data_IF_035677223079
#
_entry.id   IF_035677223079
#
_cell.length_a   1.000
_cell.length_b   1.000
_cell.length_c   1.000
_cell.angle_alpha   90.00
_cell.angle_beta   90.00
_cell.angle_gamma   90.00
#
_symmetry.space_group_name_H-M   'P 1'
#
loop_
_entity.id
_entity.type
_entity.pdbx_description
1 polymer ?
#
# COMPACT_ATOMS: atom_id res chain seq x y z
N UNK A 1 28.41 -7.70 2.29
CA UNK A 1 26.72 -7.90 2.71
C UNK A 1 26.11 -5.90 1.66
N UNK A 2 26.70 -5.13 1.63
CA UNK A 2 26.74 -4.42 1.13
C UNK A 2 26.65 -3.89 -0.15
N UNK A 3 28.09 -4.71 -1.17
CA UNK A 3 27.82 -5.37 -2.37
C UNK A 3 26.46 -6.31 -2.95
N UNK A 4 26.20 -6.87 -1.96
CA UNK A 4 25.15 -8.09 -2.18
C UNK A 4 23.66 -7.36 -2.39
N UNK A 5 23.50 -6.31 -1.05
CA UNK A 5 22.25 -5.77 -1.13
C UNK A 5 21.93 -4.75 -2.25
N UNK A 6 23.41 -4.13 -2.49
CA UNK A 6 23.50 -3.03 -4.17
C UNK A 6 22.78 -3.97 -5.55
N UNK A 7 23.74 -5.48 -5.66
CA UNK A 7 23.78 -6.19 -6.75
C UNK A 7 22.09 -6.57 -6.99
N UNK A 8 21.44 -7.26 -5.81
CA UNK A 8 20.16 -7.86 -5.76
C UNK A 8 18.98 -6.86 -5.95
N UNK A 9 19.43 -5.42 -5.90
CA UNK A 9 18.43 -4.64 -6.21
C UNK A 9 18.53 -3.88 -7.62
N UNK A 10 19.72 -3.65 -7.99
CA UNK A 10 20.03 -3.59 -9.52
C UNK A 10 19.51 -4.22 -10.21
N UNK A 11 19.26 -6.11 -9.69
CA UNK A 11 18.94 -7.11 -10.54
C UNK A 11 17.44 -7.22 -10.94
N UNK A 12 17.09 -6.73 -9.39
CA UNK A 12 15.16 -6.56 -9.32
C UNK A 12 14.36 -5.29 -10.51
N UNK A 13 15.73 -4.23 -9.90
CA UNK A 13 15.12 -3.46 -10.85
C UNK A 13 15.54 -3.68 -12.78
N UNK A 14 16.25 -4.36 -13.11
CA UNK A 14 16.99 -4.62 -14.62
C UNK A 14 15.46 -5.79 -14.57
N UNK A 15 14.89 -6.40 -14.13
CA UNK A 15 13.89 -7.21 -14.39
C UNK A 15 12.63 -6.53 -14.63
N UNK A 16 12.66 -5.38 -13.65
CA UNK A 16 11.27 -4.84 -13.70
C UNK A 16 11.30 -3.96 -15.05
N UNK A 17 12.36 -3.14 -15.14
CA UNK A 17 12.78 -2.30 -16.73
C UNK A 17 11.94 -3.63 -17.88
N UNK A 18 12.97 -5.13 -17.99
CA UNK A 18 12.70 -5.63 -19.40
C UNK A 18 11.06 -6.34 -18.90
N UNK A 19 10.62 -6.17 -17.86
CA UNK A 19 8.60 -6.79 -18.12
C UNK A 19 7.99 -5.43 -18.33
N UNK A 20 8.48 -4.34 -18.51
CA UNK A 20 7.62 -2.79 -18.24
C UNK A 20 7.82 -2.88 -20.37
N UNK A 21 9.35 -3.02 -20.72
CA UNK A 21 9.26 -3.21 -22.08
C UNK A 21 8.20 -4.44 -22.92
N UNK A 22 8.03 -5.25 -22.41
CA UNK A 22 7.42 -6.04 -23.01
C UNK A 22 5.79 -6.07 -22.65
N UNK A 23 5.80 -5.14 -21.57
CA UNK A 23 4.18 -5.12 -21.56
C UNK A 23 3.92 -3.70 -22.15
N UNK A 24 4.72 -2.90 -23.09
CA UNK A 24 5.19 -1.30 -23.64
C UNK A 24 4.07 -0.62 -22.72
N UNK A 25 4.98 -0.42 -21.06
CA UNK A 25 4.16 0.68 -20.34
C UNK A 25 5.33 1.89 -20.61
N UNK A 26 4.92 2.52 -20.49
CA UNK A 26 5.22 4.25 -20.36
C UNK A 26 6.19 4.42 -19.16
N UNK A 27 5.98 3.94 -18.46
CA UNK A 27 6.69 4.05 -16.90
C UNK A 27 6.84 2.80 -16.53
N UNK A 28 7.98 2.37 -15.56
CA UNK A 28 8.40 1.26 -14.68
C UNK A 28 7.97 1.43 -13.75
N UNK A 29 7.33 0.46 -12.96
CA UNK A 29 6.98 0.50 -11.56
C UNK A 29 7.57 0.94 -10.68
N UNK A 30 7.31 1.45 -9.61
CA UNK A 30 8.40 2.02 -8.41
C UNK A 30 8.79 0.28 -7.33
N UNK A 31 10.11 0.40 -6.93
CA UNK A 31 10.38 -0.81 -6.40
C UNK A 31 10.39 -0.12 -5.03
N UNK A 32 9.34 -0.57 -4.28
CA UNK A 32 9.76 -0.61 -2.71
C UNK A 32 10.53 -1.70 -2.13
N UNK A 33 11.79 -1.57 -1.52
CA UNK A 33 12.28 -2.56 -0.84
C UNK A 33 12.34 -3.05 0.50
N UNK A 34 11.56 -4.27 0.79
CA UNK A 34 11.21 -4.66 2.07
C UNK A 34 12.22 -4.61 3.17
N UNK A 35 12.41 -3.81 3.72
CA UNK A 35 13.77 -3.88 4.99
C UNK A 35 13.42 -4.36 6.25
N UNK A 36 11.92 -5.17 6.84
CA UNK A 36 11.42 -5.40 8.10
C UNK A 36 12.44 -6.57 8.18
N UNK A 37 13.02 -6.93 9.55
CA UNK A 37 14.08 -7.34 10.10
C UNK A 37 15.68 -7.22 9.73
N UNK A 38 15.40 -6.28 8.89
CA UNK A 38 16.74 -5.72 9.06
C UNK A 38 17.47 -4.66 9.52
N UNK A 39 18.65 -4.49 9.96
CA UNK A 39 19.18 -3.27 10.55
C UNK A 39 19.28 -2.34 10.00
N UNK A 40 19.30 -1.13 10.52
CA UNK A 40 19.21 0.19 10.13
C UNK A 40 20.78 0.36 9.04
N UNK A 41 21.84 -0.40 9.15
CA UNK A 41 22.76 -0.45 8.26
C UNK A 41 22.61 -1.07 6.51
N UNK A 42 21.83 -1.89 6.65
CA UNK A 42 21.06 -2.22 5.42
C UNK A 42 20.81 -1.02 4.29
N UNK A 43 19.39 -0.51 5.32
CA UNK A 43 18.84 0.29 4.34
C UNK A 43 19.86 1.59 4.50
N UNK A 44 20.91 1.66 5.12
CA UNK A 44 21.81 2.92 4.76
C UNK A 44 22.38 2.26 3.46
N UNK A 45 22.82 1.11 3.08
CA UNK A 45 23.45 0.62 2.03
C UNK A 45 22.63 0.23 1.41
N UNK A 46 21.51 0.07 0.96
CA UNK A 46 20.49 0.12 0.15
C UNK A 46 20.39 2.04 -0.61
N UNK A 47 19.94 2.88 0.64
CA UNK A 47 19.92 4.29 0.41
C UNK A 47 21.00 4.80 -0.43
N UNK A 48 22.44 4.89 -0.09
CA UNK A 48 23.46 5.30 -0.35
C UNK A 48 24.14 5.08 -1.46
N UNK A 49 23.69 3.27 -1.68
CA UNK A 49 24.26 2.76 -3.04
C UNK A 49 23.49 2.70 -4.49
N UNK A 50 22.49 3.02 -4.13
CA UNK A 50 21.28 2.56 -5.19
C UNK A 50 20.46 3.88 -5.16
N UNK A 51 20.42 4.68 -4.58
CA UNK A 51 19.61 5.76 -4.63
C UNK A 51 18.11 5.39 -4.17
N UNK A 52 17.69 4.00 -3.65
CA UNK A 52 16.27 3.71 -3.18
C UNK A 52 16.11 4.76 -2.14
N UNK A 53 14.68 5.11 -2.20
CA UNK A 53 14.24 6.05 -0.63
C UNK A 53 13.10 5.70 -0.41
N UNK A 54 12.70 4.71 -1.20
CA UNK A 54 10.71 3.86 -0.40
C UNK A 54 11.15 2.46 -0.06
N UNK A 55 11.05 2.36 1.38
CA UNK A 55 11.34 1.35 2.56
C UNK A 55 9.84 0.83 2.79
N UNK A 56 9.84 -0.30 2.65
CA UNK A 56 8.66 -1.35 3.50
C UNK A 56 8.71 -2.09 4.71
N UNK A 57 8.16 -1.32 6.03
CA UNK A 57 8.27 -2.21 7.16
C UNK A 57 6.51 -2.81 7.78
N UNK A 58 6.76 -3.98 8.18
CA UNK A 58 5.61 -5.05 8.91
C UNK A 58 5.12 -4.37 10.65
N UNK A 59 5.93 -3.70 11.18
CA UNK A 59 6.05 -3.78 12.51
C UNK A 59 6.14 -1.98 12.88
N UNK A 60 5.74 -1.86 13.92
CA UNK A 60 4.79 -0.53 13.69
C UNK A 60 6.49 0.13 14.55
N UNK A 61 6.78 -0.46 15.43
CA UNK A 61 7.70 -0.25 16.27
C UNK A 61 8.93 0.38 16.02
N UNK A 62 9.23 -1.24 14.98
CA UNK A 62 10.94 -1.46 14.09
C UNK A 62 10.81 -0.08 13.11
N UNK A 63 9.75 0.53 12.20
CA UNK A 63 9.39 1.43 11.70
C UNK A 63 9.61 3.09 12.52
N UNK A 64 9.29 2.83 13.57
CA UNK A 64 9.41 4.32 14.53
C UNK A 64 10.37 4.34 14.54
N UNK A 65 11.60 3.23 14.94
CA UNK A 65 13.54 3.02 15.69
C UNK A 65 13.52 3.32 14.73
N UNK A 66 13.50 3.48 13.20
CA UNK A 66 14.07 3.29 12.44
C UNK A 66 14.33 4.51 11.81
N UNK A 67 13.25 4.98 11.78
CA UNK A 67 13.07 6.36 10.97
C UNK A 67 13.57 7.63 12.33
N UNK A 68 13.42 6.99 12.90
CA UNK A 68 14.14 7.90 14.47
C UNK A 68 16.04 8.12 13.85
N UNK A 69 16.64 7.12 13.36
CA UNK A 69 18.07 7.21 13.02
C UNK A 69 18.28 6.84 11.54
N UNK A 70 17.66 6.97 10.59
CA UNK A 70 17.86 6.98 9.39
C UNK A 70 17.38 8.35 8.64
N UNK A 71 18.34 8.72 7.38
CA UNK A 71 17.78 10.64 6.87
C UNK A 71 15.63 10.50 6.26
N UNK A 72 15.99 11.53 6.84
CA UNK A 72 14.55 11.86 6.52
C UNK A 72 13.83 11.71 5.45
N UNK A 73 14.63 12.22 4.37
CA UNK A 73 14.26 12.44 2.75
C UNK A 73 13.75 10.27 2.63
N UNK A 74 13.81 9.18 3.51
CA UNK A 74 13.49 7.90 3.16
C UNK A 74 11.95 8.47 3.21
N UNK A 75 10.91 7.80 2.27
CA UNK A 75 10.01 7.00 2.20
C UNK A 75 9.44 5.75 2.51
N UNK A 76 8.88 6.01 4.09
CA UNK A 76 8.34 5.13 4.98
C UNK A 76 7.00 4.31 4.31
N UNK A 77 7.02 3.08 3.75
CA UNK A 77 6.02 2.64 3.26
C UNK A 77 5.40 1.48 4.80
N UNK A 78 4.65 1.96 5.71
CA UNK A 78 3.79 0.86 6.09
C UNK A 78 2.72 -0.39 5.68
N UNK A 79 3.13 -0.94 5.24
CA UNK A 79 2.78 -2.76 4.93
C UNK A 79 2.58 -4.11 5.11
N UNK A 80 2.33 -3.87 6.78
CA UNK A 80 1.96 -4.80 7.60
C UNK A 80 0.96 -4.77 7.86
N UNK A 81 -0.14 -5.82 8.87
CA UNK A 81 -1.29 -5.73 9.77
C UNK A 81 -1.40 -4.69 10.51
N UNK A 82 -2.19 -3.28 10.61
CA UNK A 82 -2.13 -2.31 11.74
C UNK A 82 -2.97 -2.35 11.87
N UNK A 83 -2.63 -2.79 13.52
CA UNK A 83 -4.14 -2.82 14.87
C UNK A 83 -4.13 -1.21 14.88
N UNK A 84 -5.36 -0.83 15.13
CA UNK A 84 -6.12 0.43 15.50
C UNK A 84 -5.46 0.93 16.55
N UNK A 85 -4.76 0.09 18.10
CA UNK A 85 -4.21 0.95 19.15
C UNK A 85 -3.40 1.60 18.32
N UNK A 86 -2.32 1.34 17.41
CA UNK A 86 -1.29 0.90 17.15
C UNK A 86 -1.18 2.32 15.92
N UNK A 87 -1.99 2.87 15.62
CA UNK A 87 -2.28 4.11 14.36
C UNK A 87 -1.75 5.13 15.01
N UNK A 88 -2.06 5.63 16.40
CA UNK A 88 -1.59 6.66 17.09
C UNK A 88 0.09 6.69 16.85
N UNK A 89 0.62 5.67 17.13
CA UNK A 89 2.20 5.77 17.36
C UNK A 89 2.63 5.98 15.58
N UNK A 90 1.90 5.15 14.71
CA UNK A 90 2.83 5.22 13.82
C UNK A 90 2.28 6.53 12.80
N UNK A 91 1.10 7.21 13.36
CA UNK A 91 1.06 8.54 12.68
C UNK A 91 2.19 9.70 13.13
N UNK A 92 2.89 9.10 14.14
CA UNK A 92 4.15 10.54 14.63
C UNK A 92 5.18 10.46 13.54
N UNK A 93 5.29 9.11 12.90
CA UNK A 93 6.59 9.76 12.08
C UNK A 93 6.44 10.28 11.15
N UNK A 94 7.33 11.21 10.94
CA UNK A 94 7.12 12.50 9.85
C UNK A 94 7.72 11.80 8.60
N UNK A 95 8.27 11.27 7.89
CA UNK A 95 8.00 11.04 6.60
C UNK A 95 7.31 9.14 6.26
N UNK A 96 6.39 9.42 7.30
CA UNK A 96 5.79 8.08 7.14
C UNK A 96 4.69 8.48 5.66
N UNK A 97 5.23 7.82 4.55
CA UNK A 97 4.75 8.19 2.51
C UNK A 97 2.85 7.56 2.91
N UNK A 98 3.51 6.11 3.03
CA UNK A 98 2.11 5.43 2.79
C UNK A 98 1.85 4.56 3.66
N UNK A 99 0.55 4.02 4.27
CA UNK A 99 0.15 2.71 4.48
C UNK A 99 -1.15 2.15 3.57
N UNK A 100 -0.25 1.00 3.32
CA UNK A 100 -0.91 0.24 2.22
C UNK A 100 -1.73 -1.23 2.62
N UNK A 101 -1.92 -1.56 3.68
CA UNK A 101 -2.77 -2.56 4.65
C UNK A 101 -4.33 -1.60 5.30
N UNK A 102 -4.68 -0.87 4.99
CA UNK A 102 -6.19 -0.73 5.42
C UNK A 102 -7.13 -1.54 4.61
N UNK A 103 -8.22 -2.42 5.88
CA UNK A 103 -8.28 -2.83 5.50
C UNK A 103 -10.27 -2.82 6.29
N UNK A 104 -10.09 -2.11 6.59
CA UNK A 104 -11.56 -1.99 7.50
C UNK A 104 -11.57 -0.62 8.20
N UNK A 105 -13.29 -0.19 8.11
CA UNK A 105 -13.64 1.36 8.61
C UNK A 105 -13.29 1.94 9.98
N UNK A 106 -12.98 0.78 10.99
CA UNK A 106 -12.50 0.95 12.39
C UNK A 106 -11.00 1.62 12.10
N UNK A 107 -10.01 0.94 10.80
CA UNK A 107 -8.84 0.84 11.18
C UNK A 107 -8.96 2.65 10.66
N UNK A 108 -9.56 2.87 9.56
CA UNK A 108 -9.17 3.95 8.71
C UNK A 108 -9.98 5.17 9.61
N UNK A 109 -10.69 5.34 10.50
CA UNK A 109 -11.17 5.99 11.33
C UNK A 109 -10.12 6.41 12.94
N UNK A 110 -9.49 5.23 12.98
CA UNK A 110 -8.12 5.10 14.01
C UNK A 110 -6.89 5.82 13.37
N UNK A 111 -6.76 5.75 12.39
CA UNK A 111 -5.58 6.23 11.80
C UNK A 111 -5.78 7.92 11.11
N UNK A 112 -7.12 8.33 10.55
CA UNK A 112 -7.65 9.60 10.33
C UNK A 112 -7.49 10.37 11.47
N UNK A 113 -8.29 9.61 12.67
CA UNK A 113 -8.43 10.39 14.33
C UNK A 113 -7.07 10.93 15.04
N UNK A 114 -6.33 10.16 14.53
CA UNK A 114 -4.55 10.18 14.55
C UNK A 114 -3.76 11.36 14.00
N UNK A 115 -3.94 10.93 12.65
CA UNK A 115 -3.69 11.87 11.72
C UNK A 115 -3.93 13.74 11.89
N UNK A 116 -5.22 13.83 12.50
CA UNK A 116 -5.70 15.05 12.36
C UNK A 116 -5.59 15.90 14.09
N UNK A 117 -4.41 15.38 14.56
CA UNK A 117 -4.37 15.84 15.70
C UNK A 117 -3.20 16.99 15.46
N UNK A 118 -3.34 18.06 15.46
CA UNK A 118 -2.18 19.44 15.49
C UNK A 118 -0.54 18.96 15.37
N UNK A 119 -0.39 18.25 16.26
CA UNK A 119 0.87 17.72 16.09
C UNK A 119 1.30 16.57 15.21
N UNK A 120 0.71 16.11 14.81
CA UNK A 120 0.69 14.86 14.05
C UNK A 120 0.44 15.85 11.74
N UNK A 121 -0.35 16.64 12.47
CA UNK A 121 -0.87 17.30 10.55
C UNK A 121 0.13 18.54 10.58
N UNK A 122 1.14 19.03 11.45
CA UNK A 122 1.83 19.69 11.09
C UNK A 122 3.37 19.35 10.71
N UNK A 123 3.11 17.75 11.13
CA UNK A 123 4.36 16.59 10.44
C UNK A 123 4.98 16.78 8.81
N UNK A 124 3.53 16.87 8.11
CA UNK A 124 2.85 17.01 6.76
C UNK A 124 2.47 18.02 6.25
N UNK A 125 3.01 17.85 4.99
CA UNK A 125 2.73 18.90 3.86
C UNK A 125 1.42 18.62 2.95
N UNK A 126 1.28 17.25 3.34
CA UNK A 126 0.40 16.41 2.40
C UNK A 126 -0.81 15.55 3.37
N UNK A 127 -1.55 14.71 2.73
CA UNK A 127 -2.47 13.80 3.15
C UNK A 127 -1.48 12.93 3.09
N UNK A 128 -1.73 11.93 3.79
CA UNK A 128 -1.04 10.66 4.00
C UNK A 128 -1.66 9.22 2.90
N UNK A 129 -0.59 8.91 1.69
CA UNK A 129 -1.36 7.93 1.09
C UNK A 129 -1.75 6.59 1.46
N UNK A 130 -2.58 6.14 1.09
CA UNK A 130 -2.88 4.84 1.59
C UNK A 130 -3.47 4.00 0.80
N UNK A 131 -3.66 2.60 0.81
CA UNK A 131 -4.02 1.57 0.02
C UNK A 131 -4.92 0.83 0.70
N UNK A 132 -6.09 0.25 -0.09
CA UNK A 132 -6.93 -0.45 0.38
C UNK A 132 -6.50 -2.01 0.60
N UNK A 133 -6.05 -2.29 1.27
CA UNK A 133 -5.58 -4.58 1.18
C UNK A 133 -7.12 -5.16 0.33
N UNK A 134 -6.78 -5.79 -0.34
CA UNK A 134 -7.90 -6.62 -0.76
C UNK A 134 -7.03 -7.87 -1.34
N UNK A 135 -8.00 -9.04 -0.04
CA UNK A 135 -7.90 -10.45 -0.41
C UNK A 135 -8.48 -10.83 -1.86
N UNK A 136 -7.28 -11.31 -2.57
CA UNK A 136 -6.95 -11.49 -3.85
C UNK A 136 -7.23 -13.26 -3.89
N UNK A 137 -7.33 -13.83 -2.97
CA UNK A 137 -7.12 -15.42 -3.22
C UNK A 137 -7.80 -16.02 -2.64
N UNK A 138 -8.87 -15.07 -1.70
CA UNK A 138 -9.58 -15.76 -1.69
C UNK A 138 -9.52 -17.34 0.52
N UNK A 139 -8.37 -16.53 0.24
CA UNK A 139 -7.89 -17.46 1.54
C UNK A 139 -8.46 -17.02 2.51
N UNK A 140 -9.38 -18.22 3.74
CA UNK A 140 -10.17 -17.63 4.82
C UNK A 140 -8.64 -17.36 5.83
N UNK A 141 -9.01 -16.37 6.67
CA UNK A 141 -7.67 -15.99 7.47
C UNK A 141 -7.03 -14.76 7.27
N UNK A 142 -6.78 -15.02 5.94
CA UNK A 142 -5.78 -13.67 5.07
C UNK A 142 -6.67 -12.04 5.25
N UNK A 143 -5.71 -11.25 5.49
CA UNK A 143 -5.92 -10.02 5.67
C UNK A 143 -6.95 -9.66 4.32
N UNK A 144 -7.58 -8.25 4.45
CA UNK A 144 -7.84 -7.99 3.43
C UNK A 144 -9.20 -7.92 3.01
N UNK A 145 -10.19 -7.02 2.48
CA UNK A 145 -11.39 -6.93 2.29
C UNK A 145 -11.50 -7.76 0.99
N UNK A 146 -12.73 -7.88 0.57
CA UNK A 146 -13.17 -9.11 -0.30
C UNK A 146 -12.96 -8.63 -1.68
N UNK A 147 -12.48 -9.06 -2.43
CA UNK A 147 -12.39 -8.46 -3.89
C UNK A 147 -13.63 -8.36 -4.54
N UNK A 148 -13.82 -7.39 -5.71
CA UNK A 148 -14.77 -7.17 -6.43
C UNK A 148 -14.81 -7.74 -7.96
N UNK A 149 -15.86 -8.67 -8.06
CA UNK A 149 -15.36 -10.27 -8.42
C UNK A 149 -16.80 -9.63 -9.95
N UNK A 150 -17.24 -8.89 -9.82
CA UNK A 150 -18.21 -8.33 -10.76
C UNK A 150 -18.77 -6.78 -10.64
N UNK A 151 -19.24 -6.32 -11.37
CA UNK A 151 -19.64 -4.51 -11.72
C UNK A 151 -20.72 -4.53 -10.41
N UNK A 152 -20.45 -3.60 -9.49
CA UNK A 152 -21.92 -3.19 -8.70
C UNK A 152 -22.82 -2.50 -9.26
N UNK A 153 -23.94 -2.88 -8.84
CA UNK A 153 -25.72 -2.16 -9.00
C UNK A 153 -25.98 -1.17 -7.79
N UNK A 154 -26.91 -0.17 -8.45
CA UNK A 154 -26.98 0.51 -7.45
C UNK A 154 -28.30 0.00 -6.30
N UNK A 155 -29.01 -1.20 -6.96
CA UNK A 155 -29.80 -1.77 -6.28
C UNK A 155 -29.71 -3.02 -5.46
N UNK A 156 -28.02 -3.37 -5.40
CA UNK A 156 -27.35 -4.35 -4.75
C UNK A 156 -26.86 -3.83 -3.37
N UNK A 157 -26.73 -4.62 -2.61
CA UNK A 157 -25.82 -4.41 -1.37
C UNK A 157 -24.47 -4.13 -1.65
N UNK A 158 -24.24 -2.78 -0.75
CA UNK A 158 -22.80 -1.87 -1.08
C UNK A 158 -21.70 -3.23 -0.71
N UNK A 159 -20.56 -3.18 -1.81
CA UNK A 159 -19.89 -3.92 -1.63
C UNK A 159 -18.72 -3.27 -0.48
N UNK A 160 -17.95 -4.23 0.59
CA UNK A 160 -17.70 -3.44 1.79
C UNK A 160 -15.94 -2.89 1.05
N UNK A 161 -15.26 -3.19 -0.17
CA UNK A 161 -14.43 -2.37 -0.91
C UNK A 161 -14.74 -0.96 -1.48
N UNK A 162 -15.98 -0.78 -2.36
CA UNK A 162 -16.86 0.65 -2.63
C UNK A 162 -17.24 1.44 -1.02
N UNK A 163 -17.83 0.99 0.12
CA UNK A 163 -18.03 1.80 1.18
C UNK A 163 -17.05 2.34 1.99
N UNK A 164 -15.76 1.12 1.95
CA UNK A 164 -14.24 1.81 2.67
C UNK A 164 -14.03 3.05 1.66
N UNK A 165 -13.74 2.63 0.51
CA UNK A 165 -13.04 3.98 -0.49
C UNK A 165 -13.95 5.43 -0.57
N UNK A 166 -15.46 5.15 -0.62
CA UNK A 166 -15.85 6.60 -0.66
C UNK A 166 -15.96 6.93 1.12
N UNK A 167 -15.35 6.43 2.09
CA UNK A 167 -15.05 7.08 3.25
C UNK A 167 -14.08 7.48 3.09
N UNK A 168 -13.33 6.61 3.17
CA UNK A 168 -11.84 7.85 2.63
C UNK A 168 -11.96 8.63 2.30
N UNK A 169 -12.25 8.57 0.84
CA UNK A 169 -12.34 10.09 0.19
C UNK A 169 -13.03 10.87 0.87
N UNK A 170 -14.13 10.88 1.51
CA UNK A 170 -15.22 11.71 1.62
C UNK A 170 -15.47 12.22 2.95
N UNK A 171 -14.68 11.05 4.11
CA UNK A 171 -14.50 11.20 5.66
C UNK A 171 -13.09 11.72 6.52
N UNK A 172 -12.09 11.89 5.39
CA UNK A 172 -10.86 10.99 5.80
C UNK A 172 -9.70 12.35 5.02
N UNK A 173 -9.98 13.40 5.66
CA UNK A 173 -9.22 14.65 4.74
C UNK A 173 -7.70 14.50 4.82
N UNK A 174 -7.00 13.70 6.06
CA UNK A 174 -5.72 13.85 6.14
C UNK A 174 -5.55 12.33 5.64
N UNK A 175 -5.92 11.78 4.56
CA UNK A 175 -5.82 10.24 3.73
C UNK A 175 -6.14 10.45 2.21
N UNK A 176 -5.38 10.07 1.61
CA UNK A 176 -5.66 10.20 0.20
C UNK A 176 -5.41 8.87 -0.68
N UNK A 177 -6.47 8.31 -0.80
CA UNK A 177 -6.74 7.19 -1.77
C UNK A 177 -6.28 7.15 -2.58
N UNK A 178 -4.81 5.80 -3.02
CA UNK A 178 -3.61 5.79 -4.07
C UNK A 178 -4.34 5.03 -4.77
N UNK A 179 -5.06 3.73 -4.34
CA UNK A 179 -5.86 2.57 -5.15
C UNK A 179 -5.32 1.57 -3.77
N UNK A 180 -5.50 0.13 -4.62
CA UNK A 180 -5.36 -1.14 -4.20
C UNK A 180 -4.25 -1.81 -3.78
N UNK A 181 -3.93 -2.72 -2.81
CA UNK A 181 -2.71 -3.24 -2.36
C UNK A 181 -3.44 -4.89 -1.91
N UNK A 182 -2.49 -5.93 -2.37
CA UNK A 182 -2.46 -6.96 -2.22
C UNK A 182 -1.26 -7.95 -1.76
N UNK A 183 -1.45 -9.15 -1.09
CA UNK A 183 -0.67 -9.98 -0.69
C UNK A 183 -0.86 -10.97 -1.54
N UNK A 184 -0.52 -11.75 -2.43
CA UNK A 184 -0.98 -12.86 -3.13
C UNK A 184 -1.05 -14.59 -2.18
N UNK A 185 -1.22 -15.03 -2.64
CA UNK A 185 -1.04 -16.80 -2.15
C UNK A 185 0.55 -16.87 -2.63
N UNK A 186 1.17 -17.95 -2.16
CA UNK A 186 2.16 -18.81 -2.19
C UNK A 186 1.83 -19.29 -3.83
N UNK A 187 1.29 -20.43 -3.41
CA UNK A 187 0.77 -21.34 -4.33
C UNK A 187 0.33 -20.38 -6.19
N UNK A 188 -0.18 -19.36 -5.81
CA UNK A 188 -0.16 -18.41 -7.23
C UNK A 188 1.17 -17.73 -7.64
N UNK A 189 1.72 -17.49 -6.73
CA UNK A 189 3.09 -16.69 -7.36
C UNK A 189 4.61 -17.71 -7.23
N UNK A 190 4.16 -18.86 -6.87
CA UNK A 190 4.99 -20.31 -7.56
C UNK A 190 4.89 -20.50 -9.07
N UNK A 191 3.24 -20.43 -9.36
CA UNK A 191 2.57 -20.76 -10.70
C UNK A 191 3.03 -19.66 -11.55
N UNK A 192 2.85 -18.95 -11.12
CA UNK A 192 3.47 -17.44 -11.68
C UNK A 192 4.92 -17.64 -12.81
N UNK A 193 5.75 -17.99 -12.12
CA UNK A 193 6.92 -18.18 -12.40
C UNK A 193 7.26 -18.90 -13.57
N UNK A 194 6.26 -19.83 -14.08
CA UNK A 194 6.02 -20.91 -15.03
C UNK A 194 5.03 -20.19 -16.08
N UNK A 195 3.84 -19.31 -15.62
CA UNK A 195 3.12 -19.21 -16.53
C UNK A 195 2.87 -17.83 -16.87
N UNK A 196 4.13 -17.00 -16.17
CA UNK A 196 4.08 -15.32 -16.40
C UNK A 196 2.75 -14.74 -16.08
N UNK A 197 1.59 -15.37 -15.61
CA UNK A 197 0.23 -14.41 -14.91
C UNK A 197 -0.05 -15.19 -13.76
N UNK A 198 -0.22 -14.25 -12.90
CA UNK A 198 -0.62 -14.32 -11.29
C UNK A 198 -2.09 -13.85 -11.81
N UNK A 199 -2.58 -14.96 -10.42
CA UNK A 199 -4.28 -15.20 -10.73
C UNK A 199 -4.54 -13.66 -9.63
N UNK A 200 -3.72 -13.96 -8.73
CA UNK A 200 -4.06 -12.27 -7.43
C UNK A 200 -4.13 -11.55 -7.95
N UNK A 201 -3.01 -11.01 -8.89
CA UNK A 201 -2.81 -9.60 -9.81
C UNK A 201 -3.66 -8.99 -10.58
N UNK A 202 -4.36 -10.42 -11.49
CA UNK A 202 -5.55 -9.97 -12.58
C UNK A 202 -6.48 -9.92 -11.44
N UNK A 203 -7.12 -10.45 -10.39
CA UNK A 203 -7.71 -10.37 -9.95
C UNK A 203 -7.85 -8.97 -9.05
N UNK A 204 -6.99 -8.80 -8.48
CA UNK A 204 -6.39 -7.12 -8.54
C UNK A 204 -6.72 -6.44 -9.05
N UNK A 205 -6.36 -6.17 -10.25
CA UNK A 205 -6.63 -5.06 -11.48
C UNK A 205 -8.23 -5.75 -11.86
N UNK A 206 -8.84 -6.19 -12.11
CA UNK A 206 -10.17 -6.76 -12.27
C UNK A 206 -10.93 -5.87 -10.77
N UNK A 207 -10.71 -5.96 -10.03
CA UNK A 207 -11.50 -5.21 -8.76
C UNK A 207 -11.19 -3.98 -8.52
N UNK A 208 -10.22 -3.28 -8.97
CA UNK A 208 -9.88 -1.92 -9.55
C UNK A 208 -11.02 -0.85 -10.18
N UNK A 209 -10.46 -2.04 -11.47
CA UNK A 209 -11.85 -1.53 -12.38
C UNK A 209 -12.98 -1.36 -12.25
N UNK A 210 -13.77 -2.36 -11.87
CA UNK A 210 -15.03 -2.21 -11.11
C UNK A 210 -15.58 -1.64 -9.91
N UNK A 211 -14.31 -1.70 -9.42
CA UNK A 211 -14.05 0.16 -7.82
C UNK A 211 -14.59 1.26 -8.94
N UNK A 212 -13.56 1.47 -9.81
CA UNK A 212 -13.19 2.92 -10.25
C UNK A 212 -14.94 3.14 -10.89
N UNK A 213 -15.61 2.28 -11.60
CA UNK A 213 -16.57 2.16 -12.37
C UNK A 213 -18.08 2.90 -11.65
N UNK A 214 -17.68 1.69 -10.24
CA UNK A 214 -18.68 2.05 -9.13
C UNK A 214 -18.58 3.52 -8.87
N UNK A 215 -17.71 4.31 -8.18
CA UNK A 215 -17.36 5.31 -7.83
C UNK A 215 -17.89 6.34 -8.59
N UNK A 216 -17.17 6.07 -10.16
CA UNK A 216 -18.01 7.14 -11.43
C UNK A 216 -18.85 7.14 -11.90
N UNK A 217 -19.92 5.98 -11.69
CA UNK A 217 -21.65 5.94 -11.46
C UNK A 217 -22.59 6.33 -10.45
N UNK A 218 -22.15 6.26 -9.71
CA UNK A 218 -22.45 6.92 -8.46
C UNK A 218 -22.67 8.48 -8.06
N UNK A 219 -23.74 8.79 -8.63
CA UNK A 219 -24.08 10.03 -8.75
C UNK A 219 -24.20 10.73 -7.07
N UNK A 220 -24.68 9.90 -6.01
CA UNK A 220 -24.74 10.41 -4.71
C UNK A 220 -23.52 11.15 -4.09
N UNK A 221 -22.55 10.01 -4.51
CA UNK A 221 -21.47 10.21 -4.26
C UNK A 221 -20.22 11.28 -4.71
N UNK A 222 -20.70 11.24 -6.14
CA UNK A 222 -20.43 12.34 -6.49
C UNK A 222 -20.62 13.70 -6.36
N UNK A 223 -22.01 14.29 -6.02
CA UNK A 223 -22.54 15.34 -5.60
C UNK A 223 -21.63 15.61 -4.08
N UNK A 224 -20.85 14.90 -3.33
CA UNK A 224 -20.60 14.99 -2.18
C UNK A 224 -18.36 15.14 -2.19
N UNK A 225 -17.83 15.10 -3.31
CA UNK A 225 -16.85 14.96 -3.52
C UNK A 225 -16.74 16.58 -4.01
#
# INVERSE_FOLDING_TARGET
RANDIERRIHHVLQRVSEASKVANREENPSLLVVSKLHPPSDVMAAYHRTGQRHFGENYVQELVDKASVLPDDIHWHFIGGLQSNKAKLLATVPNLYAVESIDSDKLATALEKSLAKPENTALRAYPLHVYIQVNTSGEEGKSGLPAMLAPWKNDDAQPPLLALAQRIMLECPHMRLQGLMTIGSMSNSQASQESNENPDFATLVSSRQHLMNALTQDANFLAKL
#
